data_IF_832980868948
#
_entry.id   IF_832980868948
#
_cell.length_a   1.000
_cell.length_b   1.000
_cell.length_c   1.000
_cell.angle_alpha   90.00
_cell.angle_beta   90.00
_cell.angle_gamma   90.00
#
_symmetry.space_group_name_H-M   'P 1'
#
loop_
_entity.id
_entity.type
_entity.pdbx_description
1 polymer ?
#
# COMPACT_ATOMS: atom_id res chain seq x y z
N UNK A 1 -18.16 -34.94 -21.66
CA UNK A 1 -18.23 -34.01 -19.79
C UNK A 1 -17.04 -34.51 -19.39
N UNK A 2 -16.16 -32.89 -19.25
CA UNK A 2 -14.31 -33.21 -18.87
C UNK A 2 -14.07 -33.35 -17.58
N UNK A 3 -13.97 -33.82 -16.69
CA UNK A 3 -13.96 -34.00 -15.53
C UNK A 3 -12.56 -32.74 -14.95
N UNK A 4 -12.83 -31.81 -14.44
CA UNK A 4 -12.11 -30.91 -13.49
C UNK A 4 -10.76 -31.15 -13.82
N UNK A 5 -10.39 -30.06 -14.79
CA UNK A 5 -9.09 -29.57 -14.57
C UNK A 5 -9.24 -28.16 -13.76
N UNK A 6 -8.98 -28.58 -12.39
CA UNK A 6 -8.65 -27.50 -11.27
C UNK A 6 -7.63 -26.36 -11.52
N UNK A 7 -7.87 -25.11 -11.53
CA UNK A 7 -7.31 -24.05 -11.97
C UNK A 7 -5.98 -24.19 -11.19
N UNK A 8 -4.47 -24.50 -10.99
CA UNK A 8 -3.41 -24.18 -10.08
C UNK A 8 -3.65 -22.82 -8.47
N UNK A 9 -4.42 -22.21 -8.98
CA UNK A 9 -4.54 -21.12 -8.04
C UNK A 9 -5.73 -22.17 -6.98
N UNK A 10 -6.75 -22.53 -7.08
CA UNK A 10 -7.36 -23.48 -6.53
C UNK A 10 -6.92 -24.01 -5.63
N UNK A 11 -5.96 -25.44 -6.30
CA UNK A 11 -5.34 -26.17 -5.66
C UNK A 11 -4.08 -25.49 -4.84
N UNK A 12 -3.57 -24.74 -4.55
CA UNK A 12 -2.98 -23.70 -3.81
C UNK A 12 -3.61 -23.35 -2.57
N UNK A 13 -5.46 -22.97 -3.10
CA UNK A 13 -5.94 -22.17 -1.78
C UNK A 13 -6.23 -23.47 -1.01
N UNK A 14 -6.57 -24.82 -1.63
CA UNK A 14 -7.11 -26.26 -0.87
C UNK A 14 -5.87 -26.39 0.06
N UNK A 15 -4.61 -26.67 -0.56
CA UNK A 15 -3.43 -26.60 0.47
C UNK A 15 -3.19 -25.85 1.39
N UNK A 16 -3.51 -24.45 1.18
CA UNK A 16 -3.67 -23.07 2.16
C UNK A 16 -4.60 -23.58 3.17
N UNK A 17 -5.70 -23.62 2.48
CA UNK A 17 -6.80 -24.00 3.64
C UNK A 17 -6.75 -25.04 4.57
N UNK A 18 -5.64 -26.63 3.79
CA UNK A 18 -5.87 -27.67 4.51
C UNK A 18 -4.66 -27.49 5.73
N UNK A 19 -3.71 -26.67 5.40
CA UNK A 19 -3.18 -26.26 6.51
C UNK A 19 -3.71 -25.14 7.59
N UNK A 20 -4.41 -24.72 7.51
CA UNK A 20 -5.46 -23.54 8.76
C UNK A 20 -5.23 -22.05 8.06
N UNK A 21 -4.95 -22.13 6.99
CA UNK A 21 -4.49 -20.87 6.51
C UNK A 21 -5.43 -20.44 5.81
N UNK A 22 -5.76 -18.61 5.66
CA UNK A 22 -7.06 -18.36 4.66
C UNK A 22 -6.64 -18.04 3.41
N UNK A 23 -6.84 -18.60 1.87
CA UNK A 23 -6.09 -18.05 0.83
C UNK A 23 -7.90 -17.93 -0.11
N UNK A 24 -7.29 -16.97 -0.40
CA UNK A 24 -8.92 -15.92 -1.34
C UNK A 24 -8.10 -16.02 -2.49
N UNK A 25 -8.66 -17.10 -3.92
CA UNK A 25 -8.32 -16.65 -4.94
C UNK A 25 -9.19 -15.72 -5.57
N UNK A 26 -8.55 -14.84 -6.45
CA UNK A 26 -8.89 -13.66 -7.20
C UNK A 26 -8.55 -13.64 -8.56
N UNK A 27 -9.50 -12.91 -8.97
CA UNK A 27 -8.96 -12.45 -10.45
C UNK A 27 -8.37 -11.37 -10.54
N UNK A 28 -7.74 -11.37 -11.59
CA UNK A 28 -6.45 -9.94 -12.13
C UNK A 28 -6.35 -8.89 -11.32
N UNK A 29 -7.50 -8.13 -11.81
CA UNK A 29 -7.80 -6.90 -11.78
C UNK A 29 -8.35 -6.41 -9.57
N UNK A 30 -9.15 -7.77 -9.32
CA UNK A 30 -9.79 -7.48 -7.55
C UNK A 30 -8.01 -7.81 -7.04
N UNK A 31 -6.81 -8.85 -7.77
CA UNK A 31 -5.57 -9.06 -6.86
C UNK A 31 -4.59 -7.95 -7.15
N UNK A 32 -4.89 -7.40 -7.96
CA UNK A 32 -3.68 -6.04 -8.60
C UNK A 32 -4.48 -4.63 -7.21
N UNK A 33 -5.44 -4.82 -7.29
CA UNK A 33 -6.21 -3.65 -6.27
C UNK A 33 -5.91 -3.54 -4.98
N UNK A 34 -6.18 -5.17 -4.48
CA UNK A 34 -5.36 -5.50 -3.29
C UNK A 34 -4.47 -5.35 -2.60
N UNK A 35 -3.20 -6.08 -3.99
CA UNK A 35 -1.77 -5.95 -4.02
C UNK A 35 -1.26 -4.02 -3.58
N UNK A 36 -1.95 -3.04 -4.31
CA UNK A 36 -1.95 -1.30 -4.01
C UNK A 36 -2.43 -1.18 -3.15
N UNK A 37 -3.36 -1.32 -2.56
CA UNK A 37 -3.78 -1.07 -1.20
C UNK A 37 -3.19 -1.77 -0.37
N UNK A 38 -2.46 -2.86 -0.08
CA UNK A 38 -1.28 -3.25 0.69
C UNK A 38 -0.15 -2.35 0.79
N UNK A 39 0.09 -1.50 -0.68
CA UNK A 39 1.32 -1.25 -1.12
C UNK A 39 1.20 0.35 -0.39
N UNK A 40 0.25 0.97 -0.83
CA UNK A 40 -0.08 2.01 0.06
C UNK A 40 -0.50 2.41 0.98
N UNK A 41 -0.99 1.12 2.11
CA UNK A 41 -0.78 1.21 3.07
C UNK A 41 0.65 1.32 3.63
N UNK A 42 1.41 0.29 3.60
CA UNK A 42 3.12 0.42 4.01
C UNK A 42 4.06 1.44 3.84
N UNK A 43 3.41 2.24 2.62
CA UNK A 43 3.99 3.40 2.13
C UNK A 43 3.51 4.56 3.15
N UNK A 44 2.65 4.63 3.23
CA UNK A 44 1.90 5.69 3.97
C UNK A 44 1.74 5.42 5.06
N UNK A 45 2.00 4.48 6.05
CA UNK A 45 1.91 4.00 7.75
C UNK A 45 3.29 4.43 8.09
N UNK A 46 4.19 3.70 7.05
CA UNK A 46 5.41 3.84 7.55
C UNK A 46 6.26 4.96 7.03
N UNK A 47 6.36 5.80 6.34
CA UNK A 47 6.33 7.17 6.23
C UNK A 47 6.30 8.13 6.95
N UNK A 48 4.77 8.10 7.24
CA UNK A 48 4.33 8.86 8.51
C UNK A 48 4.70 8.57 9.66
N UNK A 49 5.07 7.36 10.02
CA UNK A 49 5.76 6.96 11.41
C UNK A 49 7.35 7.51 11.53
N UNK A 50 8.07 7.29 10.37
CA UNK A 50 9.22 7.80 10.34
C UNK A 50 9.49 9.71 10.42
N UNK A 51 8.53 10.13 10.11
CA UNK A 51 8.39 11.38 10.44
C UNK A 51 8.17 11.51 12.01
N UNK A 52 7.47 10.78 13.16
CA UNK A 52 7.59 10.47 14.18
C UNK A 52 8.26 9.92 14.74
N UNK A 53 9.26 9.88 14.93
CA UNK A 53 10.33 8.94 15.66
C UNK A 53 9.83 8.56 16.98
N UNK A 54 10.13 6.68 17.09
CA UNK A 54 10.01 6.22 18.08
C UNK A 54 7.93 5.83 18.12
N UNK A 55 7.51 6.61 17.17
CA UNK A 55 6.01 5.77 16.92
C UNK A 55 5.75 4.32 16.73
N UNK A 56 4.29 3.74 16.38
CA UNK A 56 3.75 2.82 16.20
C UNK A 56 2.88 2.91 15.26
N UNK A 57 3.07 1.73 14.45
CA UNK A 57 1.63 1.56 13.43
C UNK A 57 -0.24 2.15 14.18
N UNK A 58 0.08 1.82 15.17
CA UNK A 58 -1.03 2.59 16.12
C UNK A 58 -1.13 3.71 16.42
N UNK A 59 0.01 4.50 16.25
CA UNK A 59 0.32 5.90 17.49
C UNK A 59 0.11 6.76 15.80
N UNK A 60 0.66 5.80 14.62
CA UNK A 60 -0.17 6.86 13.25
C UNK A 60 -1.07 7.15 13.33
N UNK A 61 -1.96 6.19 13.16
CA UNK A 61 -3.16 5.81 13.51
C UNK A 61 -4.29 7.02 14.03
N UNK A 62 -3.53 7.01 15.06
CA UNK A 62 -4.52 7.62 16.43
C UNK A 62 -4.24 9.22 16.28
N UNK A 63 -2.92 9.49 16.46
CA UNK A 63 -2.22 11.09 16.82
C UNK A 63 -1.87 11.65 15.41
N UNK A 64 -1.69 10.95 14.16
CA UNK A 64 -1.37 11.33 13.24
C UNK A 64 -2.83 10.61 11.53
N UNK A 65 -3.42 11.12 12.46
CA UNK A 65 -5.03 10.45 11.39
C UNK A 65 -4.65 11.21 9.95
N UNK A 66 -4.49 12.73 9.99
CA UNK A 66 -4.51 13.66 9.10
C UNK A 66 -3.64 13.13 7.99
N UNK A 67 -2.08 13.19 8.34
CA UNK A 67 -1.11 13.11 7.49
C UNK A 67 -1.36 11.62 6.97
N UNK A 68 -1.57 10.94 7.58
CA UNK A 68 -1.63 9.33 6.82
C UNK A 68 -3.16 9.50 5.91
N UNK A 69 -4.04 10.07 6.61
CA UNK A 69 -4.97 10.41 5.18
C UNK A 69 -5.14 11.14 4.31
N UNK A 70 -4.26 12.00 4.30
CA UNK A 70 -3.92 12.68 3.40
C UNK A 70 -3.02 11.81 1.98
N UNK A 71 -1.71 11.25 2.60
CA UNK A 71 -0.82 10.66 1.84
C UNK A 71 -1.61 9.43 1.54
N UNK A 72 -2.46 8.30 2.13
CA UNK A 72 -3.42 7.26 1.39
C UNK A 72 -4.02 8.26 0.20
N UNK A 73 -4.58 9.09 0.15
CA UNK A 73 -5.58 9.86 -0.83
C UNK A 73 -4.36 9.85 -1.87
N UNK A 74 -3.05 10.95 -1.78
CA UNK A 74 -2.33 11.12 -3.27
C UNK A 74 -1.88 9.52 -3.62
N UNK A 75 -1.22 8.75 -2.73
CA UNK A 75 -0.87 7.44 -3.23
C UNK A 75 -1.93 6.97 -4.08
N UNK A 76 -3.59 6.61 -3.64
CA UNK A 76 -4.60 5.82 -4.58
C UNK A 76 -4.64 6.50 -5.34
N UNK A 77 -4.76 7.77 -5.83
CA UNK A 77 -4.70 8.55 -6.94
C UNK A 77 -3.65 8.38 -7.97
N UNK A 78 -2.24 8.36 -7.37
CA UNK A 78 -1.40 7.96 -8.56
C UNK A 78 -1.45 6.27 -8.83
N UNK A 79 -1.71 5.72 -8.05
CA UNK A 79 -1.82 4.07 -8.05
C UNK A 79 -3.31 4.11 -9.64
N UNK A 80 -3.94 4.89 -9.03
CA UNK A 80 -5.26 4.36 -10.07
C UNK A 80 -5.00 5.11 -11.20
N UNK A 81 -4.52 5.98 -11.32
CA UNK A 81 -4.18 6.82 -12.74
C UNK A 81 -2.86 5.55 -13.40
N UNK A 82 -1.75 5.54 -12.69
CA UNK A 82 -0.92 4.61 -13.55
C UNK A 82 -1.57 3.29 -13.86
N UNK A 83 -2.52 2.52 -13.16
CA UNK A 83 -2.56 1.46 -13.56
C UNK A 83 -4.25 1.13 -14.06
N UNK A 84 -4.36 2.42 -14.51
CA UNK A 84 -6.12 2.53 -14.96
C UNK A 84 -7.64 1.89 -14.53
N UNK A 85 -6.85 2.26 -12.69
CA UNK A 85 -7.97 1.24 -12.36
C UNK A 85 -8.84 2.18 -11.16
N UNK A 86 -9.83 2.12 -10.55
CA UNK A 86 -10.89 2.36 -9.85
C UNK A 86 -10.62 1.35 -8.18
N UNK A 87 -10.43 1.98 -7.10
CA UNK A 87 -10.67 1.84 -5.89
C UNK A 87 -11.30 1.84 -5.13
N UNK A 88 -12.00 0.47 -4.22
CA UNK A 88 -13.50 0.91 -3.72
C UNK A 88 -13.26 1.84 -2.85
N UNK A 89 -14.65 2.84 -2.67
CA UNK A 89 -15.04 3.44 -1.75
C UNK A 89 -14.73 3.27 -0.23
N UNK A 90 -14.11 4.21 0.36
CA UNK A 90 -13.78 4.00 2.26
C UNK A 90 -12.63 3.07 2.23
N UNK A 91 -11.88 2.76 1.29
CA UNK A 91 -10.35 2.47 1.43
C UNK A 91 -9.75 2.88 2.51
N UNK A 92 -9.46 4.45 2.52
CA UNK A 92 -8.66 4.65 3.65
C UNK A 92 -9.45 4.33 5.24
N UNK A 93 -10.67 3.83 5.38
CA UNK A 93 -11.03 3.66 6.48
C UNK A 93 -10.85 2.09 6.98
N UNK A 94 -10.60 1.63 6.02
CA UNK A 94 -10.10 -0.15 5.48
C UNK A 94 -8.80 -0.27 6.02
N UNK A 95 -8.11 0.44 5.42
CA UNK A 95 -6.83 0.40 5.60
C UNK A 95 -6.47 0.89 7.31
N UNK A 96 -7.03 1.98 7.73
CA UNK A 96 -7.31 1.99 9.32
C UNK A 96 -7.36 1.55 10.22
N UNK A 97 -8.59 0.51 9.55
CA UNK A 97 -9.04 -0.30 10.71
C UNK A 97 -7.90 -1.83 10.65
N UNK A 98 -7.41 -1.86 9.54
CA UNK A 98 -6.35 -3.08 9.09
C UNK A 98 -4.89 -2.60 10.44
N UNK A 99 -4.76 -1.18 10.02
CA UNK A 99 -3.29 -0.95 11.17
C UNK A 99 -3.78 -1.25 12.55
N UNK A 100 -5.24 -0.96 13.33
CA UNK A 100 -4.95 -1.33 14.42
C UNK A 100 -5.17 -2.51 14.64
N UNK A 101 -5.35 -3.55 14.04
CA UNK A 101 -4.78 -5.04 13.99
C UNK A 101 -3.25 -5.37 14.61
N UNK A 102 -2.32 -4.46 13.57
CA UNK A 102 -1.08 -4.43 13.79
C UNK A 102 -0.72 -3.21 14.58
N UNK A 103 -1.00 -2.68 15.68
CA UNK A 103 -0.97 -1.58 16.34
C UNK A 103 0.17 -1.23 16.90
N UNK A 104 0.97 -2.32 17.33
CA UNK A 104 2.00 -2.55 18.04
C UNK A 104 3.06 -2.58 17.34
N UNK A 105 3.38 -2.66 16.08
CA UNK A 105 4.47 -2.67 15.53
C UNK A 105 5.01 -1.49 15.02
N UNK A 106 6.66 -1.19 15.31
CA UNK A 106 7.40 -0.27 14.90
C UNK A 106 7.43 0.37 13.66
N UNK A 107 7.35 1.60 13.36
CA UNK A 107 7.22 2.33 12.10
C UNK A 107 8.18 2.35 11.46
N UNK A 108 9.30 1.87 10.46
CA UNK A 108 10.46 2.49 9.57
C UNK A 108 10.60 2.71 8.15
N UNK A 109 11.07 3.38 7.56
CA UNK A 109 11.22 3.22 5.77
C UNK A 109 12.15 2.12 5.82
N UNK A 110 12.03 0.96 5.10
CA UNK A 110 12.88 -0.38 4.81
C UNK A 110 12.39 -0.89 3.30
N UNK A 111 13.33 -1.24 3.36
CA UNK A 111 13.49 -1.96 1.58
C UNK A 111 12.60 -0.93 0.49
N UNK A 112 13.04 -0.10 0.70
CA UNK A 112 12.88 1.36 -0.23
C UNK A 112 12.81 0.93 -1.57
N UNK A 113 13.12 0.46 -2.30
CA UNK A 113 12.98 -0.46 -3.97
C UNK A 113 11.57 -1.14 -3.86
N UNK A 114 11.27 -1.72 -3.02
CA UNK A 114 10.03 -2.33 -3.21
C UNK A 114 8.91 -2.55 -2.58
N UNK A 115 8.94 -1.45 -1.34
CA UNK A 115 7.65 -0.62 -0.86
C UNK A 115 7.85 0.40 -1.15
N UNK A 116 8.12 1.76 -0.65
CA UNK A 116 7.82 2.92 -0.81
C UNK A 116 8.55 3.85 -2.35
N UNK A 117 9.41 3.30 -2.47
CA UNK A 117 10.20 4.19 -3.87
C UNK A 117 9.59 3.70 -4.81
N UNK A 118 8.45 3.00 -5.14
CA UNK A 118 7.80 2.42 -5.89
C UNK A 118 7.02 4.09 -6.62
N UNK A 119 6.26 4.72 -5.65
CA UNK A 119 5.60 6.30 -5.81
C UNK A 119 6.76 6.62 -6.40
N UNK A 120 7.71 7.12 -5.67
CA UNK A 120 8.85 7.78 -5.70
C UNK A 120 9.65 7.88 -7.42
N UNK A 121 9.88 6.55 -7.74
CA UNK A 121 9.90 6.07 -9.15
C UNK A 121 9.04 6.80 -9.87
N UNK A 122 7.25 7.08 -9.91
CA UNK A 122 6.73 7.64 -10.31
C UNK A 122 6.43 9.45 -10.44
N UNK A 123 7.34 9.44 -9.42
CA UNK A 123 7.23 11.15 -9.57
C UNK A 123 8.73 11.31 -10.12
N UNK A 124 10.03 10.78 -10.20
CA UNK A 124 10.91 10.56 -10.79
C UNK A 124 10.67 11.06 -12.19
N UNK A 125 10.01 9.65 -13.00
CA UNK A 125 8.99 9.85 -14.51
C UNK A 125 8.44 10.67 -15.09
N UNK A 126 7.45 11.51 -14.18
CA UNK A 126 6.51 12.53 -14.36
C UNK A 126 8.17 13.83 -14.67
N UNK A 127 8.29 14.01 -13.33
CA UNK A 127 9.30 15.90 -13.62
C UNK A 127 10.20 15.06 -14.68
N UNK A 128 10.76 13.97 -15.19
CA UNK A 128 11.84 13.80 -16.43
C UNK A 128 10.97 14.29 -17.89
N UNK A 129 10.11 13.66 -17.22
CA UNK A 129 8.93 14.23 -18.96
C UNK A 129 8.38 15.82 -18.57
N UNK A 130 8.72 16.83 -17.83
CA UNK A 130 8.22 17.76 -17.63
C UNK A 130 6.85 17.70 -17.02
N UNK A 131 6.38 16.89 -16.15
CA UNK A 131 5.37 17.04 -15.88
C UNK A 131 5.25 17.28 -14.26
N UNK A 132 3.97 17.48 -13.51
CA UNK A 132 4.27 17.70 -12.15
C UNK A 132 4.30 16.23 -11.34
N UNK A 133 4.94 16.52 -10.33
CA UNK A 133 5.17 15.32 -9.40
C UNK A 133 3.62 14.73 -9.11
N UNK A 134 3.21 13.60 -9.72
CA UNK A 134 1.94 12.73 -8.89
C UNK A 134 1.83 12.71 -7.57
N UNK A 135 2.88 12.53 -7.04
CA UNK A 135 3.17 12.13 -5.29
C UNK A 135 3.84 13.38 -4.51
N UNK A 136 4.08 14.49 -4.36
CA UNK A 136 4.13 15.55 -3.73
C UNK A 136 4.35 15.62 -2.27
N UNK A 137 3.68 15.03 -1.90
CA UNK A 137 3.47 14.92 -0.49
C UNK A 137 4.52 14.13 0.02
N UNK A 138 4.42 12.48 -0.23
CA UNK A 138 5.41 11.72 -0.47
C UNK A 138 6.82 11.95 -0.56
N UNK A 139 7.05 12.42 -1.90
CA UNK A 139 8.17 13.18 -2.66
C UNK A 139 8.80 13.98 -1.52
N UNK A 140 7.91 14.93 -0.79
CA UNK A 140 8.43 15.82 0.42
C UNK A 140 9.38 15.22 1.00
N UNK A 141 8.31 14.22 1.90
CA UNK A 141 8.57 13.48 3.19
C UNK A 141 9.67 12.77 2.91
N UNK A 142 10.02 12.20 1.95
CA UNK A 142 11.50 11.44 2.19
C UNK A 142 12.01 12.06 1.79
N UNK A 143 12.41 13.57 1.16
CA UNK A 143 13.88 14.27 1.16
C UNK A 143 13.84 15.13 2.88
N UNK A 144 13.01 15.11 2.93
CA UNK A 144 12.95 15.93 4.57
C UNK A 144 13.70 14.68 5.18
N UNK A 145 12.90 13.37 5.53
CA UNK A 145 14.02 12.32 5.80
C UNK A 145 15.27 11.48 5.59
N UNK A 146 15.75 12.52 4.30
CA UNK A 146 17.35 12.25 3.56
C UNK A 146 17.23 10.96 3.44
N UNK A 147 16.21 9.90 2.71
CA UNK A 147 15.95 8.34 2.46
C UNK A 147 16.28 9.03 0.56
N UNK A 148 15.75 9.86 0.33
CA UNK A 148 16.31 10.28 -1.43
C UNK A 148 16.87 11.87 -1.13
#
# INVERSE_FOLDING_TARGET
>A
MNKHKKLWASTVADRSHAGGLTCKVLNKEKFQKQMLEKLIWISAFMLVGARHPGTTVGGVEKEYRSEVSSLIAELASAAAAEKGLVFEEAMEHRLCAYSRTVAHFPTAVKEFKWRIGWFYSLSEKAIAEGKPDPCPLHTTWLKDLKVV
#
